data_IF_929550834778
#
_entry.id   IF_929550834778
#
_cell.length_a   1.000
_cell.length_b   1.000
_cell.length_c   1.000
_cell.angle_alpha   90.00
_cell.angle_beta   90.00
_cell.angle_gamma   90.00
#
_symmetry.space_group_name_H-M   'P 1'
#
loop_
_entity.id
_entity.type
_entity.pdbx_description
1 polymer ?
#
# COMPACT_ATOMS: atom_id res chain seq x y z
N UNK A 1 -3.39 13.58 35.54
CA UNK A 1 -2.51 13.89 33.78
C UNK A 1 -3.37 14.11 32.91
N UNK A 2 -2.88 15.04 31.85
CA UNK A 2 -3.67 15.23 31.17
C UNK A 2 -3.17 15.23 29.46
N UNK A 3 -3.26 13.38 29.08
CA UNK A 3 -2.99 13.14 28.24
C UNK A 3 -3.43 14.40 26.76
N UNK A 4 -2.03 14.55 26.23
CA UNK A 4 -2.10 15.32 25.09
C UNK A 4 -2.51 15.16 24.03
N UNK A 5 -3.43 15.30 23.02
CA UNK A 5 -3.99 14.55 22.05
C UNK A 5 -2.73 14.74 20.96
N UNK A 6 -1.91 13.76 20.60
CA UNK A 6 -0.88 14.00 19.41
C UNK A 6 -1.53 14.24 18.02
N UNK A 7 -1.17 15.23 17.93
CA UNK A 7 -1.86 15.55 16.86
C UNK A 7 -1.36 15.12 15.67
N UNK A 8 -2.02 13.96 15.01
CA UNK A 8 -1.57 13.62 13.53
C UNK A 8 -2.12 14.90 11.97
N UNK A 9 -1.15 15.66 11.93
CA UNK A 9 -1.03 16.55 10.14
C UNK A 9 -0.67 15.70 9.15
N UNK A 10 -1.57 15.96 8.08
CA UNK A 10 -0.93 15.42 6.71
C UNK A 10 -0.88 16.73 5.80
N UNK A 11 0.14 17.21 5.33
CA UNK A 11 0.77 18.39 4.69
C UNK A 11 1.47 18.07 3.06
N UNK A 12 0.98 19.30 2.70
CA UNK A 12 1.54 18.61 1.08
C UNK A 12 2.62 19.41 1.13
N UNK A 13 3.74 19.06 0.29
CA UNK A 13 5.43 19.13 0.39
C UNK A 13 5.26 19.61 -0.95
N UNK A 14 6.19 20.66 -0.85
CA UNK A 14 6.10 21.63 -2.20
C UNK A 14 8.09 22.64 -1.79
N UNK A 15 8.92 22.19 -0.23
CA UNK A 15 10.16 22.83 -0.56
C UNK A 15 11.30 22.04 -0.86
N UNK A 16 12.44 22.02 -1.14
CA UNK A 16 13.24 21.27 -1.43
C UNK A 16 14.10 20.73 -0.06
N UNK A 17 13.85 21.12 0.96
CA UNK A 17 13.99 20.71 2.49
C UNK A 17 12.64 19.61 3.07
N UNK A 18 11.57 19.91 2.60
CA UNK A 18 10.68 19.05 2.34
C UNK A 18 10.42 17.64 1.65
N UNK A 19 10.88 18.04 0.24
CA UNK A 19 11.22 16.86 -0.43
C UNK A 19 12.70 15.76 0.32
N UNK A 20 13.44 16.56 0.50
CA UNK A 20 14.80 15.54 1.24
C UNK A 20 14.39 14.83 2.34
N UNK A 21 13.09 15.26 3.05
CA UNK A 21 12.66 14.52 4.59
C UNK A 21 11.81 13.52 3.88
N UNK A 22 10.95 13.82 3.16
CA UNK A 22 10.21 12.56 2.17
C UNK A 22 11.14 11.29 2.16
N UNK A 23 11.75 11.70 0.65
CA UNK A 23 13.08 10.73 -0.32
C UNK A 23 13.72 10.29 1.22
N UNK A 24 13.79 10.71 2.29
CA UNK A 24 14.47 9.94 3.24
C UNK A 24 13.56 8.84 4.34
N UNK A 25 12.68 9.00 4.36
CA UNK A 25 11.37 8.28 4.93
C UNK A 25 11.43 6.89 3.61
N UNK A 26 11.39 7.25 2.40
CA UNK A 26 11.24 6.30 1.76
C UNK A 26 12.83 5.41 1.08
N UNK A 27 14.14 6.42 1.96
CA UNK A 27 15.10 5.27 1.30
C UNK A 27 15.33 4.29 2.59
N UNK A 28 14.90 5.20 4.00
CA UNK A 28 14.33 3.73 5.24
C UNK A 28 13.88 2.93 5.03
N UNK A 29 12.57 3.28 4.37
CA UNK A 29 11.83 2.15 4.58
C UNK A 29 12.23 1.12 3.55
N UNK A 30 12.90 1.44 2.15
CA UNK A 30 13.50 0.64 0.92
C UNK A 30 14.47 0.72 1.01
N UNK A 31 15.96 0.24 1.50
CA UNK A 31 16.89 -0.03 2.06
C UNK A 31 17.54 -0.52 0.73
N UNK A 32 18.39 -0.55 0.13
CA UNK A 32 18.84 -0.79 -1.02
C UNK A 32 20.77 -0.78 -0.54
N UNK A 33 21.46 -2.30 -0.82
CA UNK A 33 22.67 -2.50 -0.50
C UNK A 33 23.50 -1.26 -0.88
N UNK A 34 23.32 -0.83 -2.23
CA UNK A 34 24.42 0.24 -3.02
C UNK A 34 23.81 1.48 -2.75
N UNK A 35 23.15 2.40 -1.52
CA UNK A 35 23.21 3.45 -1.24
C UNK A 35 22.07 4.52 -2.53
N UNK A 36 21.31 3.76 -3.04
CA UNK A 36 20.78 4.29 -4.19
C UNK A 36 18.85 4.36 -3.86
N UNK A 37 18.78 5.89 -4.06
CA UNK A 37 17.33 6.02 -3.50
C UNK A 37 16.90 5.32 -4.95
N UNK A 38 15.15 4.89 -4.51
CA UNK A 38 14.23 4.73 -5.09
C UNK A 38 13.80 5.79 -6.35
N UNK A 39 13.92 6.72 -5.62
CA UNK A 39 13.77 8.21 -6.66
C UNK A 39 14.34 9.28 -6.13
N UNK A 40 15.08 10.02 -7.39
CA UNK A 40 16.02 11.33 -7.24
C UNK A 40 15.43 12.27 -6.48
N UNK A 41 15.63 13.53 -6.11
CA UNK A 41 15.28 14.88 -6.10
C UNK A 41 14.98 15.37 -7.04
N UNK A 42 15.64 15.18 -8.28
CA UNK A 42 15.20 16.04 -9.47
C UNK A 42 13.92 15.65 -10.18
N UNK A 43 13.96 13.99 -10.16
CA UNK A 43 12.72 13.38 -10.58
C UNK A 43 11.04 13.55 -9.69
N UNK A 44 11.67 13.30 -8.48
CA UNK A 44 10.82 14.45 -7.65
C UNK A 44 9.80 15.64 -7.48
N UNK A 45 10.61 16.62 -7.71
CA UNK A 45 10.59 17.67 -8.22
C UNK A 45 10.14 17.94 -9.52
N UNK A 46 10.38 17.18 -11.07
CA UNK A 46 9.89 17.40 -12.14
C UNK A 46 8.43 17.29 -12.46
N UNK A 47 8.30 16.02 -11.55
CA UNK A 47 6.84 15.56 -11.26
C UNK A 47 5.72 15.91 -10.33
N UNK A 48 6.73 16.65 -9.06
CA UNK A 48 5.42 17.57 -8.04
C UNK A 48 5.15 18.70 -9.20
N UNK A 49 6.14 19.44 -10.10
CA UNK A 49 5.63 20.41 -10.88
C UNK A 49 5.22 19.82 -12.27
N UNK A 50 4.82 18.88 -12.54
CA UNK A 50 4.15 17.98 -13.56
C UNK A 50 2.66 17.76 -13.02
N UNK A 51 2.29 18.14 -11.85
CA UNK A 51 0.71 17.74 -10.96
C UNK A 51 0.94 16.36 -10.65
N UNK A 52 1.50 15.84 -9.84
CA UNK A 52 2.06 14.66 -9.04
C UNK A 52 1.72 14.95 -7.83
N UNK A 53 1.42 14.33 -6.64
CA UNK A 53 0.99 14.38 -5.34
C UNK A 53 2.29 13.94 -4.80
N UNK A 54 2.87 14.92 -3.36
CA UNK A 54 3.54 14.31 -2.75
C UNK A 54 3.23 15.17 -1.05
N UNK A 55 2.94 14.32 -0.06
CA UNK A 55 2.69 14.92 1.57
C UNK A 55 3.52 13.93 1.87
N UNK A 56 3.27 14.68 3.52
CA UNK A 56 4.13 14.51 4.60
C UNK A 56 3.16 14.18 5.59
N UNK A 57 3.11 13.35 6.49
CA UNK A 57 2.43 13.19 7.85
C UNK A 57 3.08 13.45 9.04
N UNK A 58 2.73 14.54 9.94
CA UNK A 58 3.72 14.51 11.04
C UNK A 58 3.12 14.66 12.35
N UNK A 59 3.84 14.46 13.27
CA UNK A 59 3.11 14.19 14.54
C UNK A 59 4.33 15.29 15.48
N UNK A 60 3.88 16.07 16.13
CA UNK A 60 4.43 17.35 16.99
C UNK A 60 5.67 17.55 16.31
N UNK A 61 5.18 18.24 15.08
CA UNK A 61 6.40 18.72 14.11
C UNK A 61 7.26 18.02 13.16
N UNK A 62 7.26 16.50 13.53
CA UNK A 62 8.37 15.87 12.63
C UNK A 62 7.43 15.18 11.88
N UNK A 63 8.17 14.96 10.57
CA UNK A 63 7.76 14.24 9.53
C UNK A 63 8.15 12.36 10.06
N UNK A 64 6.97 11.84 10.02
CA UNK A 64 7.04 10.45 10.39
C UNK A 64 6.96 9.48 9.27
N UNK A 65 6.27 9.95 7.90
CA UNK A 65 5.63 9.36 7.12
C UNK A 65 5.25 10.07 5.69
N UNK A 66 5.54 9.76 4.78
CA UNK A 66 5.44 10.20 3.25
C UNK A 66 4.59 9.37 2.55
N UNK A 67 3.73 10.35 1.05
CA UNK A 67 3.38 9.62 0.02
C UNK A 67 3.55 9.96 -0.94
N UNK A 68 3.50 9.46 -2.21
CA UNK A 68 3.80 10.43 -3.26
C UNK A 68 3.05 9.56 -4.27
N UNK A 69 2.20 9.94 -4.93
CA UNK A 69 1.71 9.75 -6.29
C UNK A 69 1.54 10.72 -7.52
N UNK A 70 1.84 9.84 -8.84
CA UNK A 70 1.29 10.54 -9.97
C UNK A 70 -0.11 9.94 -10.81
N UNK A 71 -0.21 11.29 -12.22
CA UNK A 71 -1.13 10.91 -12.81
C UNK A 71 -0.56 9.10 -13.96
N UNK A 72 -1.84 8.72 -14.06
CA UNK A 72 -1.52 7.76 -14.90
C UNK A 72 -2.72 7.61 -15.99
N UNK A 73 -2.51 7.18 -17.31
CA UNK A 73 -3.07 7.23 -18.09
C UNK A 73 -3.86 5.68 -18.97
N UNK A 74 -3.23 4.49 -18.61
CA UNK A 74 -3.11 3.14 -18.72
C UNK A 74 -4.64 1.99 -19.01
N UNK A 75 -5.54 2.96 -18.08
CA UNK A 75 -6.77 2.30 -17.69
C UNK A 75 -7.52 4.03 -17.88
N UNK A 76 -8.12 4.86 -18.16
CA UNK A 76 -8.52 6.12 -18.21
C UNK A 76 -7.41 6.79 -16.90
N UNK A 77 -7.65 8.42 -16.83
CA UNK A 77 -6.93 9.67 -16.25
C UNK A 77 -7.31 8.97 -15.24
N UNK A 78 -6.28 8.94 -14.09
CA UNK A 78 -6.19 8.70 -12.45
C UNK A 78 -5.21 9.01 -12.06
N UNK A 79 -4.96 8.85 -10.58
CA UNK A 79 -3.97 8.77 -9.87
C UNK A 79 -3.00 7.17 -9.71
N UNK A 80 -1.90 6.96 -9.55
CA UNK A 80 -1.40 6.09 -9.46
C UNK A 80 -0.34 6.43 -7.96
N UNK A 81 -0.92 6.01 -7.11
CA UNK A 81 -0.27 6.02 -5.38
C UNK A 81 0.73 4.86 -5.44
N UNK A 82 1.96 5.84 -5.91
CA UNK A 82 3.38 4.82 -6.09
C UNK A 82 3.87 3.96 -4.63
N UNK A 83 4.21 5.63 -3.93
CA UNK A 83 5.06 5.20 -2.62
C UNK A 83 4.36 5.50 -1.27
N UNK A 84 4.28 5.04 -0.28
CA UNK A 84 3.40 5.24 0.80
C UNK A 84 4.47 4.83 2.40
N UNK A 85 5.41 5.47 2.70
CA UNK A 85 6.48 4.97 3.66
C UNK A 85 5.51 5.56 5.46
N UNK A 86 5.87 5.02 6.47
CA UNK A 86 5.98 5.27 7.48
C UNK A 86 7.26 4.97 8.21
N UNK A 87 7.79 5.63 9.20
CA UNK A 87 9.37 5.24 10.11
C UNK A 87 8.43 3.87 10.51
N UNK A 88 9.78 2.97 11.47
CA UNK A 88 9.00 1.94 11.60
C UNK A 88 8.21 1.98 13.53
N UNK A 89 9.10 3.07 14.26
CA UNK A 89 8.51 3.91 15.40
C UNK A 89 7.08 4.44 15.29
N UNK A 90 6.32 4.55 14.26
CA UNK A 90 5.46 5.22 13.50
C UNK A 90 4.34 4.40 13.43
N UNK A 91 4.67 3.30 12.98
CA UNK A 91 3.67 2.39 12.63
C UNK A 91 2.31 1.72 13.34
N UNK A 92 1.32 1.34 13.01
CA UNK A 92 0.11 1.01 13.65
C UNK A 92 -0.73 1.99 14.26
N UNK A 93 0.10 3.13 14.04
CA UNK A 93 -0.80 4.94 14.96
C UNK A 93 -1.31 5.21 13.95
N UNK A 94 -1.85 4.87 12.55
CA UNK A 94 -2.95 5.74 12.19
C UNK A 94 -1.81 6.24 10.95
N UNK A 95 -1.01 6.71 10.39
CA UNK A 95 0.07 7.45 10.45
C UNK A 95 -0.51 7.08 8.30
N UNK A 96 -0.26 5.75 8.23
CA UNK A 96 0.07 5.42 7.02
C UNK A 96 -1.97 5.29 6.16
N UNK A 97 -3.11 4.83 7.06
CA UNK A 97 -3.99 5.48 7.00
C UNK A 97 -4.60 6.86 6.50
N UNK A 98 -3.87 7.90 7.25
CA UNK A 98 -4.29 9.40 7.04
C UNK A 98 -3.42 9.48 6.08
N UNK A 99 -2.27 9.31 5.39
CA UNK A 99 -1.46 9.74 4.36
C UNK A 99 -2.30 9.20 3.04
N UNK A 100 -3.24 7.90 3.03
CA UNK A 100 -4.39 8.05 2.11
C UNK A 100 -5.57 8.42 2.19
N UNK A 101 -6.02 8.42 3.13
CA UNK A 101 -7.27 9.64 3.15
C UNK A 101 -6.68 10.69 2.65
N UNK A 102 -5.90 11.31 3.11
CA UNK A 102 -5.32 12.93 2.40
C UNK A 102 -5.33 12.54 0.90
N UNK A 103 -4.63 12.08 0.74
CA UNK A 103 -4.55 11.61 -1.19
C UNK A 103 -5.71 11.56 -1.79
N UNK A 104 -6.49 10.19 -1.22
CA UNK A 104 -7.68 10.81 -1.94
C UNK A 104 -9.01 12.08 -1.94
N UNK A 105 -8.51 12.30 -0.59
CA UNK A 105 -9.09 13.75 -0.99
C UNK A 105 -8.66 14.69 -1.64
N UNK A 106 -7.39 14.67 -1.93
CA UNK A 106 -6.72 15.65 -2.96
C UNK A 106 -6.95 14.64 -4.39
N UNK A 107 -7.01 14.08 -4.54
CA UNK A 107 -7.33 13.32 -5.77
C UNK A 107 -8.59 13.73 -6.35
N UNK A 108 -9.77 13.38 -5.72
CA UNK A 108 -10.99 14.04 -5.65
C UNK A 108 -11.52 15.33 -6.01
N UNK A 109 -10.36 16.46 -5.16
CA UNK A 109 -10.50 17.68 -5.20
C UNK A 109 -10.14 18.10 -6.72
N UNK A 110 -9.08 17.39 -7.36
CA UNK A 110 -8.49 17.36 -8.82
C UNK A 110 -9.39 16.67 -9.76
N UNK A 111 -10.38 16.10 -9.68
CA UNK A 111 -11.31 15.54 -10.55
C UNK A 111 -10.79 14.15 -10.70
N UNK A 112 -10.05 13.51 -10.69
CA UNK A 112 -9.56 12.32 -10.91
C UNK A 112 -10.89 11.10 -10.29
N UNK A 113 -11.20 10.15 -10.95
CA UNK A 113 -12.08 9.32 -10.64
C UNK A 113 -12.19 8.09 -9.62
N UNK A 114 -10.46 7.97 -9.76
CA UNK A 114 -9.90 7.33 -8.64
C UNK A 114 -8.10 7.00 -8.56
N UNK A 115 -8.48 5.98 -7.56
CA UNK A 115 -7.00 5.96 -7.35
C UNK A 115 -6.19 4.31 -7.43
N UNK A 116 -5.42 4.06 -8.61
CA UNK A 116 -5.07 2.65 -7.91
C UNK A 116 -3.50 2.79 -7.67
N UNK A 117 -3.04 1.34 -6.66
CA UNK A 117 -2.07 0.77 -6.55
C UNK A 117 -1.60 -0.62 -6.25
N UNK A 118 -0.43 -1.00 -6.07
CA UNK A 118 -0.10 -2.16 -5.94
C UNK A 118 0.19 -2.37 -4.62
N UNK A 119 0.17 -4.06 -3.87
CA UNK A 119 0.56 -3.87 -2.62
C UNK A 119 0.76 -5.55 -2.54
N UNK A 120 2.07 -6.06 -1.48
CA UNK A 120 2.19 -7.41 -1.52
C UNK A 120 1.07 -8.38 -0.94
N UNK A 121 0.64 -9.64 -1.41
CA UNK A 121 -0.56 -10.10 -0.91
C UNK A 121 0.04 -10.66 0.52
N UNK A 122 1.10 -11.40 0.91
CA UNK A 122 1.11 -11.56 1.74
C UNK A 122 1.60 -10.98 2.98
N UNK A 123 1.71 -9.56 2.72
CA UNK A 123 2.02 -8.85 4.11
C UNK A 123 0.54 -8.34 4.43
N UNK A 124 0.30 -9.10 5.46
CA UNK A 124 -0.86 -9.33 6.45
C UNK A 124 -1.14 -7.65 6.86
N UNK A 125 0.02 -6.74 7.25
CA UNK A 125 -1.09 -5.38 7.52
C UNK A 125 -1.44 -4.53 6.37
N UNK A 126 -0.66 -4.91 5.39
CA UNK A 126 -0.88 -4.22 4.12
C UNK A 126 -2.62 -4.60 3.69
N UNK A 127 -2.52 -5.73 3.60
CA UNK A 127 -4.14 -6.74 3.69
C UNK A 127 -5.16 -5.87 4.12
N UNK A 128 -4.76 -5.74 5.70
CA UNK A 128 -5.66 -4.95 6.84
C UNK A 128 -5.94 -3.51 6.29
N UNK A 129 -5.01 -3.01 6.44
CA UNK A 129 -5.07 -1.65 5.92
C UNK A 129 -5.91 -1.44 4.40
N UNK A 130 -5.63 -2.28 3.35
CA UNK A 130 -6.40 -1.94 1.95
C UNK A 130 -7.73 -2.29 2.07
N UNK A 131 -7.75 -3.67 2.53
CA UNK A 131 -9.03 -4.11 2.14
C UNK A 131 -10.28 -3.61 3.62
N UNK A 132 -9.72 -3.85 4.80
CA UNK A 132 -10.65 -3.03 5.76
C UNK A 132 -10.45 -2.12 6.02
N UNK A 133 -9.27 -1.32 6.45
CA UNK A 133 -9.39 0.07 6.71
C UNK A 133 -9.62 1.57 5.95
N UNK A 134 -8.94 0.93 4.37
CA UNK A 134 -9.14 1.58 3.06
C UNK A 134 -10.89 1.05 2.40
N UNK A 135 -11.26 -0.07 2.63
CA UNK A 135 -12.63 -0.16 2.02
C UNK A 135 -12.00 -0.57 0.33
N UNK A 136 -10.90 -0.41 -0.18
CA UNK A 136 -10.89 -0.79 -1.34
C UNK A 136 -11.19 -1.99 -2.01
N UNK A 137 -11.15 -1.94 -3.32
CA UNK A 137 -11.43 -2.73 -4.07
C UNK A 137 -10.08 -3.95 -4.80
N UNK A 138 -9.88 -4.70 -5.06
CA UNK A 138 -9.06 -5.46 -5.57
C UNK A 138 -9.41 -5.65 -7.11
N UNK A 139 -8.77 -5.13 -7.92
CA UNK A 139 -8.50 -6.09 -9.40
C UNK A 139 -8.09 -6.84 -10.03
N UNK A 140 -7.16 -6.85 -9.78
CA UNK A 140 -6.07 -7.75 -10.52
C UNK A 140 -4.84 -8.09 -9.96
N UNK A 141 -4.37 -9.47 -10.00
CA UNK A 141 -3.47 -10.00 -9.22
C UNK A 141 -1.96 -10.09 -10.30
N UNK A 142 -0.72 -10.01 -10.02
CA UNK A 142 0.49 -9.72 -11.07
C UNK A 142 1.37 -10.23 -10.68
N UNK A 143 1.35 -11.46 -10.91
CA UNK A 143 2.67 -12.33 -10.48
C UNK A 143 3.87 -11.46 -11.08
N UNK A 144 5.27 -11.67 -10.15
CA UNK A 144 6.38 -11.17 -10.31
C UNK A 144 6.28 -9.56 -11.06
N UNK A 145 5.71 -8.65 -10.23
CA UNK A 145 5.48 -7.18 -11.45
C UNK A 145 6.23 -5.90 -11.38
N UNK A 146 7.32 -6.47 -10.36
CA UNK A 146 8.44 -5.44 -10.42
C UNK A 146 9.52 -6.21 -11.18
N UNK A 147 9.44 -7.40 -11.16
CA UNK A 147 11.08 -8.43 -11.45
C UNK A 147 11.45 -8.69 -9.67
N UNK A 148 13.22 -8.51 -9.58
CA UNK A 148 13.54 -8.63 -8.96
C UNK A 148 14.03 -7.28 -8.48
N UNK A 149 13.98 -7.13 -6.99
CA UNK A 149 13.79 -6.09 -5.94
C UNK A 149 15.22 -5.93 -5.23
N UNK A 150 15.85 -5.19 -5.41
CA UNK A 150 17.09 -5.63 -4.30
C UNK A 150 17.17 -4.57 -3.12
N UNK A 151 15.95 -4.83 -2.67
CA UNK A 151 15.73 -3.93 -1.30
C UNK A 151 15.25 -5.43 -0.25
N UNK A 152 16.12 -4.57 1.65
CA UNK A 152 15.71 -5.52 2.15
C UNK A 152 14.90 -6.31 2.68
N UNK A 153 13.35 -5.40 1.74
CA UNK A 153 12.57 -5.74 2.18
C UNK A 153 11.76 -7.31 1.16
N UNK A 154 12.35 -6.90 0.14
CA UNK A 154 11.75 -8.08 -1.06
C UNK A 154 13.05 -8.69 -1.64
N UNK A 155 13.75 -8.60 -1.13
CA UNK A 155 15.05 -9.76 -1.70
C UNK A 155 14.96 -10.73 -1.36
N UNK A 156 15.01 -11.64 -2.38
CA UNK A 156 15.01 -13.17 -2.66
C UNK A 156 13.40 -13.71 -3.02
N UNK A 157 12.87 -12.28 -3.25
CA UNK A 157 11.04 -13.13 -3.42
C UNK A 157 10.83 -12.60 -4.51
N UNK A 158 10.12 -13.44 -5.04
CA UNK A 158 9.11 -12.52 -6.35
C UNK A 158 8.04 -11.62 -6.07
N UNK A 159 7.94 -10.48 -6.87
CA UNK A 159 6.98 -9.38 -6.36
C UNK A 159 6.00 -9.19 -7.06
N UNK A 160 5.23 -10.05 -6.45
CA UNK A 160 3.74 -10.46 -6.51
C UNK A 160 3.29 -9.15 -5.98
N UNK A 161 2.30 -9.00 -6.92
CA UNK A 161 1.15 -7.88 -6.37
C UNK A 161 -0.45 -8.09 -6.67
N UNK A 162 -1.26 -7.59 -5.59
CA UNK A 162 -2.69 -7.24 -5.92
C UNK A 162 -2.43 -5.83 -5.98
N UNK A 163 -3.06 -5.57 -7.52
CA UNK A 163 -3.89 -4.68 -7.53
C UNK A 163 -5.29 -3.96 -7.31
N UNK A 164 -5.24 -2.45 -6.63
CA UNK A 164 -6.37 -1.99 -6.32
C UNK A 164 -6.48 -0.72 -7.32
N UNK A 165 -8.12 -1.00 -7.19
CA UNK A 165 -8.91 0.72 -7.42
C UNK A 165 -10.14 0.88 -6.49
N UNK A 166 -9.63 2.32 -5.87
CA UNK A 166 -10.27 3.21 -5.06
C UNK A 166 -10.94 4.23 -5.76
N UNK A 167 -12.61 3.81 -6.12
CA UNK A 167 -13.29 4.98 -6.27
C UNK A 167 -12.96 6.47 -5.50
N UNK A 168 -13.26 7.73 -5.74
CA UNK A 168 -13.41 9.29 -5.80
C UNK A 168 -14.78 9.67 -5.94
N UNK A 169 -15.76 8.99 -6.95
CA UNK A 169 -16.87 8.74 -7.19
C UNK A 169 -18.24 8.43 -5.69
N UNK A 170 -17.79 8.57 -4.53
CA UNK A 170 -17.94 7.98 -3.45
C UNK A 170 -17.76 9.33 -2.54
N UNK A 171 -19.10 9.68 -1.48
CA UNK A 171 -19.04 10.17 -0.71
C UNK A 171 -18.38 10.77 0.35
N UNK A 172 -17.39 9.34 1.05
CA UNK A 172 -16.46 9.53 1.81
C UNK A 172 -16.28 7.59 1.68
N UNK A 173 -14.69 7.37 1.83
CA UNK A 173 -14.15 6.14 1.48
C UNK A 173 -14.79 5.46 2.93
N UNK A 174 -15.30 3.82 2.89
CA UNK A 174 -15.81 3.31 3.93
C UNK A 174 -14.81 1.66 4.69
N UNK A 175 -14.87 2.00 5.58
CA UNK A 175 -13.76 1.01 5.70
C UNK A 175 -15.03 -0.50 6.13
N UNK A 176 -14.42 -1.74 5.91
CA UNK A 176 -15.18 -2.65 5.72
C UNK A 176 -14.58 -3.27 7.27
N UNK A 177 -15.52 -4.28 8.15
CA UNK A 177 -15.70 -5.25 9.14
C UNK A 177 -14.61 -6.32 8.65
N UNK A 178 -13.84 -7.05 9.26
CA UNK A 178 -13.63 -8.29 9.70
C UNK A 178 -14.83 -9.42 9.26
N UNK A 179 -14.59 -10.33 8.27
CA UNK A 179 -15.27 -11.43 8.22
C UNK A 179 -15.11 -11.91 9.68
N UNK A 180 -16.02 -12.58 9.86
CA UNK A 180 -15.60 -13.83 11.30
C UNK A 180 -16.30 -15.04 10.90
N UNK A 181 -17.42 -14.86 10.13
CA UNK A 181 -17.96 -16.24 9.59
C UNK A 181 -18.08 -15.85 8.02
N UNK A 182 -17.28 -16.76 7.33
CA UNK A 182 -17.22 -16.90 6.00
C UNK A 182 -18.47 -17.60 5.41
N UNK A 183 -18.81 -17.48 4.23
CA UNK A 183 -20.05 -18.44 4.15
C UNK A 183 -19.06 -19.62 3.22
N UNK A 184 -20.57 -20.70 3.30
CA UNK A 184 -19.95 -22.50 2.55
C UNK A 184 -18.74 -22.28 1.36
N UNK A 185 -19.27 -21.23 0.42
CA UNK A 185 -19.11 -21.36 -0.83
C UNK A 185 -17.68 -20.06 -1.16
N UNK A 186 -17.19 -19.45 -0.06
CA UNK A 186 -16.37 -18.40 0.01
C UNK A 186 -15.25 -19.16 -0.26
N UNK A 187 -14.37 -18.46 -1.27
CA UNK A 187 -12.62 -18.92 -1.36
C UNK A 187 -12.31 -18.58 -0.08
N UNK A 188 -11.32 -19.11 0.31
CA UNK A 188 -10.57 -18.54 1.67
C UNK A 188 -8.88 -18.77 1.28
N UNK A 189 -8.40 -17.59 1.21
CA UNK A 189 -6.79 -17.89 0.85
C UNK A 189 -6.21 -17.08 2.27
N UNK A 190 -4.94 -17.70 2.87
CA UNK A 190 -4.36 -17.96 4.29
C UNK A 190 -3.60 -17.57 3.22
N UNK A 191 -2.77 -16.30 4.29
CA UNK A 191 -1.49 -15.78 4.31
C UNK A 191 -0.84 -15.92 5.61
N UNK A 192 0.37 -15.73 5.49
CA UNK A 192 1.12 -15.85 7.13
C UNK A 192 0.94 -14.68 8.00
N UNK A 193 1.26 -15.04 9.08
CA UNK A 193 1.57 -13.61 10.33
C UNK A 193 2.76 -12.96 9.44
N UNK A 194 3.62 -13.24 9.45
CA UNK A 194 4.86 -12.21 9.07
C UNK A 194 5.67 -13.03 8.06
N UNK A 195 5.35 -12.67 6.91
CA UNK A 195 5.91 -13.23 5.86
C UNK A 195 7.54 -12.27 5.96
N UNK A 196 7.73 -11.15 6.31
CA UNK A 196 8.96 -10.51 6.51
C UNK A 196 10.02 -11.18 7.06
N UNK A 197 9.59 -11.44 8.55
CA UNK A 197 10.16 -12.28 9.36
C UNK A 197 10.62 -14.01 8.67
N UNK A 198 9.77 -14.43 8.07
CA UNK A 198 9.75 -15.53 7.48
C UNK A 198 11.03 -15.08 5.98
N UNK A 199 10.74 -14.60 5.61
CA UNK A 199 11.33 -14.14 4.29
C UNK A 199 13.52 -14.24 4.41
N UNK A 200 13.53 -13.24 5.86
CA UNK A 200 14.62 -13.05 6.68
C UNK A 200 15.53 -14.29 7.04
N UNK A 201 14.54 -15.43 7.30
CA UNK A 201 15.04 -16.24 8.34
C UNK A 201 14.80 -17.84 7.39
N UNK A 202 14.05 -17.77 6.33
CA UNK A 202 14.22 -18.99 5.32
C UNK A 202 13.23 -18.54 4.00
N UNK A 203 13.92 -18.48 3.01
CA UNK A 203 13.54 -18.05 1.48
C UNK A 203 12.83 -18.73 0.52
N UNK A 204 13.28 -20.52 0.99
CA UNK A 204 11.98 -21.14 0.52
C UNK A 204 11.06 -21.45 1.09
N UNK A 205 10.91 -21.02 2.52
CA UNK A 205 9.20 -21.04 3.10
C UNK A 205 8.49 -20.22 2.30
N UNK A 206 9.64 -18.71 2.34
CA UNK A 206 8.76 -17.91 1.41
C UNK A 206 8.49 -18.14 0.08
N UNK A 207 8.75 -18.21 -0.62
CA UNK A 207 8.48 -18.75 -2.05
C UNK A 207 7.74 -19.71 -1.93
N UNK A 208 7.51 -20.50 -1.40
CA UNK A 208 6.36 -21.94 -0.87
C UNK A 208 4.94 -20.83 -0.59
N UNK A 209 4.92 -19.83 0.41
CA UNK A 209 3.64 -19.17 0.32
C UNK A 209 3.57 -18.27 -0.89
N UNK A 210 4.23 -17.79 -1.49
CA UNK A 210 4.33 -16.75 -2.48
C UNK A 210 3.28 -17.54 -4.02
N UNK A 211 4.11 -19.02 -3.98
CA UNK A 211 3.27 -19.80 -5.01
C UNK A 211 2.19 -20.28 -4.76
N UNK A 212 2.00 -20.51 -3.53
CA UNK A 212 0.40 -21.39 -3.24
C UNK A 212 -0.41 -20.03 -3.28
N UNK A 213 -0.44 -19.23 -2.93
CA UNK A 213 -1.19 -17.76 -2.48
C UNK A 213 -1.52 -17.17 -3.68
N UNK A 214 -0.08 -17.52 -5.17
CA UNK A 214 -0.04 -17.10 -6.71
C UNK A 214 -1.68 -17.88 -6.71
N UNK A 215 -1.33 -19.16 -6.95
CA UNK A 215 -2.14 -20.29 -7.59
C UNK A 215 -3.51 -20.36 -7.14
N UNK A 216 -3.62 -19.72 -6.04
CA UNK A 216 -4.77 -19.88 -4.91
C UNK A 216 -5.84 -18.95 -5.85
N UNK A 217 -5.03 -17.39 -5.73
CA UNK A 217 -5.15 -16.08 -6.43
C UNK A 217 -5.83 -16.03 -8.07
N UNK A 218 -5.21 -16.78 -8.78
CA UNK A 218 -5.20 -16.39 -10.21
C UNK A 218 -6.56 -18.02 -10.46
N UNK A 219 -6.69 -18.76 -9.89
CA UNK A 219 -7.48 -19.90 -10.06
C UNK A 219 -8.65 -19.08 -9.53
N UNK A 220 -8.93 -18.79 -8.56
CA UNK A 220 -10.45 -17.69 -8.24
C UNK A 220 -10.48 -16.57 -9.12
N UNK A 221 -9.70 -15.60 -9.90
CA UNK A 221 -9.72 -14.38 -10.76
C UNK A 221 -10.17 -15.36 -12.12
N UNK A 222 -9.83 -16.84 -12.68
CA UNK A 222 -10.11 -17.20 -13.89
C UNK A 222 -11.81 -17.76 -13.51
N UNK A 223 -12.18 -17.86 -12.33
CA UNK A 223 -13.58 -18.17 -11.97
C UNK A 223 -14.58 -16.85 -11.89
N UNK A 224 -14.08 -15.74 -11.96
CA UNK A 224 -14.59 -14.32 -12.12
C UNK A 224 -14.75 -13.98 -10.52
N UNK A 225 -14.05 -14.50 -9.55
CA UNK A 225 -13.75 -14.38 -8.10
C UNK A 225 -13.64 -13.20 -7.65
N UNK A 226 -14.37 -12.50 -6.57
CA UNK A 226 -13.99 -11.16 -6.30
C UNK A 226 -13.39 -11.12 -4.76
N UNK A 227 -12.28 -10.70 -4.62
CA UNK A 227 -12.11 -10.32 -2.75
C UNK A 227 -13.29 -9.17 -2.13
N UNK A 228 -14.23 -10.04 -1.37
CA UNK A 228 -15.06 -9.30 -0.66
C UNK A 228 -15.03 -9.20 0.52
N UNK A 229 -13.59 -9.15 1.16
CA UNK A 229 -13.11 -9.17 2.20
C UNK A 229 -12.08 -9.54 2.79
N UNK A 230 -11.90 -9.95 3.91
CA UNK A 230 -10.61 -10.18 4.99
C UNK A 230 -10.90 -10.75 6.14
N UNK A 231 -10.66 -11.85 6.93
CA UNK A 231 -11.00 -12.74 7.71
C UNK A 231 -10.35 -12.44 9.01
N UNK A 232 -11.23 -12.47 10.41
CA UNK A 232 -10.22 -12.41 11.14
C UNK A 232 -8.94 -13.30 11.28
N UNK A 233 -9.08 -14.73 10.91
CA UNK A 233 -7.52 -15.45 11.08
C UNK A 233 -6.79 -14.86 9.91
N UNK A 234 -7.61 -14.01 9.36
CA UNK A 234 -5.70 -13.25 8.06
C UNK A 234 -5.94 -14.17 6.86
N UNK A 235 -7.49 -14.23 6.38
CA UNK A 235 -7.51 -14.73 5.69
C UNK A 235 -8.49 -13.82 4.30
N UNK A 236 -7.91 -13.45 2.85
CA UNK A 236 -8.64 -13.28 1.96
C UNK A 236 -9.75 -14.06 1.85
N UNK A 237 -11.15 -13.18 1.77
CA UNK A 237 -12.49 -13.79 1.48
C UNK A 237 -12.47 -13.40 -0.10
N UNK A 238 -13.13 -14.25 -1.08
CA UNK A 238 -13.05 -14.71 -1.86
C UNK A 238 -14.74 -14.83 -2.78
N UNK A 239 -15.60 -14.46 -3.55
CA UNK A 239 -16.89 -15.00 -4.21
C UNK A 239 -16.81 -15.00 -5.40
N UNK A 240 -17.05 -16.22 -5.58
CA UNK A 240 -17.63 -16.59 -7.08
C UNK A 240 -19.13 -16.11 -7.68
#
# INVERSE_FOLDING_TARGET
MKVSKIFLTVEELSSQKDLMLARQIFDETWRREFLTSEITLNLLKAMIYGGSYLSGAFLEGKMVGAAFAFPATNIGLHIHSHMAAVLPEYRDQGVGYALKIDQWNWAKKQDYSYLSWTFDPLVRRNAKLNIVKLGVEISTYHPNFYGEMPDELNAGDESDRLMVSWSTDIDEPKARELITHPKPDDILIEIPEDIIGIRSKDQSESLKWRRQVREQFLSAFEKNGKVVGFSANNEYVLRI
#
